data_IF_291823076239
#
_entry.id   IF_291823076239
#
_cell.length_a   1.000
_cell.length_b   1.000
_cell.length_c   1.000
_cell.angle_alpha   90.00
_cell.angle_beta   90.00
_cell.angle_gamma   90.00
#
_symmetry.space_group_name_H-M   'P 1'
#
loop_
_entity.id
_entity.type
_entity.pdbx_description
1 polymer ?
#
# COMPACT_ATOMS: atom_id res chain seq x y z
N UNK A 1 -47.16 -10.58 7.11
CA UNK A 1 -46.70 -10.14 8.65
C UNK A 1 -45.17 -9.94 7.96
N UNK A 2 -45.00 -8.33 8.48
CA UNK A 2 -44.71 -7.91 9.83
C UNK A 2 -43.32 -8.57 10.43
N UNK A 3 -42.18 -8.16 10.49
CA UNK A 3 -41.30 -6.48 11.03
C UNK A 3 -40.34 -6.71 10.66
N UNK A 4 -39.63 -5.93 10.39
CA UNK A 4 -39.20 -4.19 11.12
C UNK A 4 -37.49 -4.41 11.21
N UNK A 5 -36.86 -2.96 11.00
CA UNK A 5 -35.60 -2.60 10.93
C UNK A 5 -34.08 -3.31 10.85
N UNK A 6 -33.46 -2.74 10.66
CA UNK A 6 -32.79 -1.45 10.32
C UNK A 6 -32.11 -0.94 12.03
N UNK A 7 -30.63 -0.48 11.43
CA UNK A 7 -29.73 0.86 12.66
C UNK A 7 -28.53 -0.68 13.53
N UNK A 8 -27.23 0.12 12.68
CA UNK A 8 -26.28 1.16 13.01
C UNK A 8 -25.12 0.90 13.99
N UNK A 9 -23.88 0.62 13.04
CA UNK A 9 -23.17 2.14 12.99
C UNK A 9 -22.57 1.94 14.42
N UNK A 10 -21.31 1.38 14.88
CA UNK A 10 -19.98 2.13 14.23
C UNK A 10 -19.14 2.88 15.70
N UNK A 11 -18.17 1.90 16.17
CA UNK A 11 -16.56 2.88 16.50
C UNK A 11 -15.61 1.93 16.33
N UNK A 12 -14.70 2.19 15.34
CA UNK A 12 -13.50 3.52 15.56
C UNK A 12 -13.21 3.63 16.78
N UNK A 13 -12.00 3.18 16.98
CA UNK A 13 -11.04 3.78 17.62
C UNK A 13 -10.19 2.56 18.10
N UNK A 14 -8.76 2.41 16.99
CA UNK A 14 -7.78 1.95 17.05
C UNK A 14 -6.51 3.08 18.00
N UNK A 15 -6.10 3.13 19.27
CA UNK A 15 -5.30 4.21 19.48
C UNK A 15 -3.74 3.53 18.96
N UNK A 16 -3.41 4.57 18.69
CA UNK A 16 -1.80 4.29 18.39
C UNK A 16 -0.99 3.57 19.56
N UNK A 17 -0.79 2.21 19.46
CA UNK A 17 -0.14 1.87 20.68
C UNK A 17 1.20 2.12 20.79
N UNK A 18 1.34 3.67 21.62
CA UNK A 18 2.75 4.00 22.33
C UNK A 18 3.80 3.00 22.25
N UNK A 19 4.52 3.41 21.34
CA UNK A 19 6.01 2.49 21.48
C UNK A 19 6.40 2.01 23.02
N UNK A 20 6.31 1.23 23.70
CA UNK A 20 6.44 0.48 24.88
C UNK A 20 7.91 -0.33 24.72
N UNK A 21 9.03 0.09 24.53
CA UNK A 21 10.49 -0.73 25.12
C UNK A 21 10.89 -1.60 24.45
N UNK A 22 11.47 -1.55 23.07
CA UNK A 22 12.26 -2.55 22.69
C UNK A 22 13.19 -3.16 24.10
N UNK A 23 13.27 -4.16 24.18
CA UNK A 23 13.91 -5.30 24.70
C UNK A 23 15.30 -4.94 23.66
N UNK A 24 16.39 -4.29 23.91
CA UNK A 24 18.02 -4.55 23.79
C UNK A 24 17.95 -6.11 23.20
N UNK A 25 18.04 -6.86 21.93
CA UNK A 25 19.81 -7.22 21.71
C UNK A 25 19.63 -8.56 22.81
N UNK A 26 18.69 -9.84 22.62
CA UNK A 26 18.27 -10.53 23.53
C UNK A 26 18.41 -11.62 22.74
N UNK A 27 19.50 -12.71 22.65
CA UNK A 27 19.79 -13.78 21.97
C UNK A 27 18.59 -14.65 21.97
N UNK A 28 17.85 -15.25 21.25
CA UNK A 28 16.75 -16.10 20.58
C UNK A 28 16.89 -16.94 21.93
N UNK A 29 15.37 -17.06 22.75
CA UNK A 29 15.70 -18.15 24.39
C UNK A 29 16.49 -19.20 23.66
N UNK A 30 17.00 -20.14 24.45
CA UNK A 30 18.42 -21.32 23.78
C UNK A 30 17.37 -22.21 24.78
N UNK A 31 16.00 -22.61 24.23
CA UNK A 31 15.85 -23.30 24.93
C UNK A 31 16.34 -25.34 24.64
N UNK A 32 16.92 -25.42 25.68
CA UNK A 32 17.85 -26.21 26.30
C UNK A 32 18.29 -26.70 25.41
N UNK A 33 19.23 -26.34 24.81
CA UNK A 33 20.14 -28.06 23.73
C UNK A 33 20.20 -28.90 24.54
N UNK A 34 20.12 -29.54 23.61
CA UNK A 34 20.37 -31.38 23.95
C UNK A 34 21.37 -31.07 23.80
N UNK A 35 22.62 -31.18 24.80
CA UNK A 35 24.03 -31.55 24.78
C UNK A 35 25.20 -30.51 24.01
N UNK A 36 25.24 -29.07 23.64
CA UNK A 36 26.10 -28.53 22.98
C UNK A 36 27.16 -29.22 22.28
N UNK A 37 27.70 -30.22 22.51
CA UNK A 37 28.95 -30.80 22.20
C UNK A 37 29.24 -31.90 20.79
N UNK A 38 29.85 -30.63 20.32
CA UNK A 38 30.02 -31.14 18.17
C UNK A 38 28.96 -30.35 17.50
N UNK A 39 28.23 -29.90 18.02
CA UNK A 39 27.60 -29.06 16.90
C UNK A 39 27.94 -28.14 16.05
N UNK A 40 28.96 -27.30 16.37
CA UNK A 40 29.69 -27.00 15.55
C UNK A 40 30.42 -27.35 14.14
N UNK A 41 31.08 -28.36 14.73
CA UNK A 41 31.92 -29.34 13.83
C UNK A 41 30.73 -30.43 12.88
N UNK A 42 29.57 -30.30 12.85
CA UNK A 42 28.43 -31.03 12.57
C UNK A 42 28.14 -30.03 11.52
N UNK A 43 28.03 -28.78 12.19
CA UNK A 43 27.11 -27.73 10.83
C UNK A 43 28.49 -27.30 10.21
N UNK A 44 29.67 -27.41 10.25
CA UNK A 44 31.00 -26.86 9.20
C UNK A 44 30.89 -28.14 8.41
N UNK A 45 30.49 -29.30 8.71
CA UNK A 45 30.60 -30.33 8.05
C UNK A 45 29.40 -30.35 7.22
N UNK A 46 28.20 -30.34 7.29
CA UNK A 46 26.96 -29.99 6.71
C UNK A 46 27.08 -28.99 5.65
N UNK A 47 27.51 -27.64 6.04
CA UNK A 47 27.74 -26.12 5.35
C UNK A 47 28.54 -26.67 4.23
N UNK A 48 29.27 -27.66 4.13
CA UNK A 48 30.78 -28.08 3.28
C UNK A 48 30.13 -29.13 2.34
N UNK A 49 29.34 -30.34 3.01
CA UNK A 49 28.66 -30.84 1.92
C UNK A 49 27.34 -30.32 1.14
N UNK A 50 26.63 -29.45 1.95
CA UNK A 50 25.44 -28.49 0.98
C UNK A 50 25.98 -27.73 -0.36
N UNK A 51 27.55 -27.35 -0.30
CA UNK A 51 28.26 -26.29 -1.39
C UNK A 51 28.45 -27.40 -2.53
N UNK A 52 28.68 -28.86 -1.82
CA UNK A 52 29.39 -29.76 -3.22
C UNK A 52 28.27 -30.83 -3.02
N UNK A 53 26.86 -30.22 -2.77
CA UNK A 53 25.48 -30.80 -3.13
C UNK A 53 25.51 -32.12 -3.01
N UNK A 54 25.94 -32.68 -2.04
CA UNK A 54 26.22 -34.23 -1.17
C UNK A 54 25.07 -34.14 -0.19
N UNK A 55 23.70 -34.26 -0.92
CA UNK A 55 22.73 -33.85 0.18
C UNK A 55 22.46 -35.25 0.33
N UNK A 56 22.65 -36.43 -0.32
CA UNK A 56 22.62 -38.00 0.65
C UNK A 56 22.96 -38.12 1.81
N UNK A 57 24.60 -37.15 2.25
CA UNK A 57 25.47 -37.25 3.12
C UNK A 57 24.84 -35.98 4.17
N UNK A 58 24.01 -35.46 3.95
CA UNK A 58 23.16 -34.29 5.03
C UNK A 58 22.22 -35.03 5.35
N UNK A 59 21.65 -35.28 4.78
CA UNK A 59 20.30 -36.11 5.12
C UNK A 59 20.47 -37.35 6.11
N UNK A 60 21.96 -38.29 5.82
CA UNK A 60 22.26 -39.45 6.48
C UNK A 60 22.98 -38.58 7.82
N UNK A 61 23.64 -38.09 7.99
CA UNK A 61 24.01 -37.34 9.23
C UNK A 61 22.94 -36.78 9.99
N UNK A 62 22.09 -36.02 9.66
CA UNK A 62 21.27 -35.58 10.29
C UNK A 62 19.88 -36.65 10.73
N UNK A 63 19.81 -37.58 9.86
CA UNK A 63 19.19 -38.89 10.57
C UNK A 63 19.93 -39.90 11.65
N UNK A 64 20.81 -39.68 11.84
CA UNK A 64 21.81 -39.88 12.96
C UNK A 64 21.49 -38.97 14.56
N UNK A 65 21.32 -37.70 14.35
CA UNK A 65 21.19 -37.03 15.70
C UNK A 65 19.61 -36.78 15.85
N UNK A 66 19.41 -36.46 17.70
CA UNK A 66 18.34 -36.18 18.19
C UNK A 66 17.54 -35.09 17.56
N UNK A 67 16.23 -35.38 17.90
CA UNK A 67 15.26 -34.76 17.03
C UNK A 67 15.67 -32.87 17.10
N UNK A 68 15.72 -32.74 18.49
CA UNK A 68 16.37 -31.16 18.61
C UNK A 68 17.62 -30.51 18.09
N UNK A 69 18.56 -31.54 17.77
CA UNK A 69 19.98 -31.27 17.44
C UNK A 69 19.79 -30.95 15.57
N UNK A 70 18.81 -31.69 15.18
CA UNK A 70 18.51 -32.06 13.87
C UNK A 70 17.98 -30.90 13.18
N UNK A 71 16.78 -30.58 13.86
CA UNK A 71 16.14 -29.07 13.83
C UNK A 71 16.81 -28.26 13.78
N UNK A 72 17.33 -27.94 15.24
CA UNK A 72 18.27 -26.63 15.31
C UNK A 72 19.72 -27.08 13.64
N UNK A 73 20.05 -27.56 13.30
CA UNK A 73 20.86 -27.46 12.47
C UNK A 73 20.71 -27.36 11.35
N UNK A 74 18.98 -27.87 11.23
CA UNK A 74 18.64 -27.82 9.61
C UNK A 74 18.02 -26.07 9.68
N UNK A 75 17.78 -25.21 10.68
CA UNK A 75 17.38 -23.96 10.86
C UNK A 75 18.65 -23.23 10.47
N UNK A 76 19.74 -23.58 10.96
CA UNK A 76 21.09 -22.49 11.17
C UNK A 76 21.57 -22.78 9.44
N UNK A 77 21.59 -24.27 9.33
CA UNK A 77 21.78 -24.30 7.54
C UNK A 77 21.09 -23.48 6.59
N UNK A 78 19.90 -23.44 6.42
CA UNK A 78 18.66 -23.21 6.07
C UNK A 78 19.15 -22.17 6.33
N UNK A 79 19.64 -20.75 6.84
CA UNK A 79 19.72 -19.28 7.41
C UNK A 79 21.41 -19.67 6.77
N UNK A 80 22.28 -19.72 6.36
CA UNK A 80 22.87 -19.63 5.71
C UNK A 80 22.58 -19.86 3.77
N UNK A 81 21.73 -19.71 3.53
CA UNK A 81 21.56 -19.66 2.04
C UNK A 81 20.64 -17.99 2.07
N UNK A 82 20.44 -17.45 2.73
CA UNK A 82 19.71 -16.73 3.30
C UNK A 82 20.30 -15.32 2.40
N UNK A 83 22.14 -15.20 2.55
CA UNK A 83 22.70 -14.23 1.73
C UNK A 83 22.85 -15.11 0.24
N UNK A 84 22.03 -16.32 -0.18
CA UNK A 84 22.24 -16.73 -1.85
C UNK A 84 20.86 -16.45 -2.57
N UNK A 85 21.15 -15.06 -3.16
CA UNK A 85 20.28 -14.32 -4.30
C UNK A 85 19.23 -15.87 -5.26
N UNK A 86 19.91 -17.11 -4.92
CA UNK A 86 19.49 -18.24 -5.66
C UNK A 86 19.78 -19.42 -5.58
N UNK A 87 19.50 -20.18 -6.04
CA UNK A 87 19.57 -21.73 -5.83
C UNK A 87 21.03 -21.63 -6.63
N UNK A 88 21.85 -22.34 -6.06
CA UNK A 88 23.34 -22.65 -7.02
C UNK A 88 22.78 -24.16 -8.20
N UNK A 89 22.04 -25.07 -8.13
CA UNK A 89 22.03 -25.72 -8.48
C UNK A 89 20.09 -26.22 -8.46
N UNK A 90 19.30 -27.40 -9.33
CA UNK A 90 18.51 -28.08 -9.25
C UNK A 90 18.27 -28.35 -7.82
N UNK A 91 19.09 -29.47 -7.74
CA UNK A 91 19.12 -30.34 -6.67
C UNK A 91 19.00 -29.49 -5.28
N UNK A 92 19.62 -28.66 -5.17
CA UNK A 92 19.92 -27.61 -3.60
C UNK A 92 18.25 -27.24 -3.71
N UNK A 93 17.84 -26.92 -5.26
CA UNK A 93 16.42 -26.47 -4.75
C UNK A 93 15.61 -27.65 -4.18
N UNK A 94 15.29 -29.10 -4.95
CA UNK A 94 14.38 -29.86 -4.93
C UNK A 94 15.32 -30.49 -3.32
N UNK A 95 16.30 -30.55 -2.61
CA UNK A 95 16.51 -30.57 -0.99
C UNK A 95 16.06 -29.44 -0.06
N UNK A 96 15.99 -28.14 -0.67
CA UNK A 96 15.04 -27.09 0.09
C UNK A 96 13.41 -27.63 0.06
N UNK A 97 13.44 -27.38 -1.29
CA UNK A 97 11.45 -27.68 -1.36
C UNK A 97 11.21 -29.69 -0.33
N UNK A 98 12.09 -30.62 -0.49
CA UNK A 98 11.50 -31.54 0.14
C UNK A 98 11.63 -30.98 2.01
N UNK A 99 12.38 -30.01 2.30
CA UNK A 99 12.43 -29.83 3.83
C UNK A 99 11.47 -28.58 4.10
N UNK A 100 11.05 -28.21 3.02
CA UNK A 100 9.69 -27.25 3.32
C UNK A 100 8.22 -28.12 3.10
N UNK A 101 8.04 -29.87 3.28
CA UNK A 101 7.24 -29.63 3.19
C UNK A 101 7.15 -30.64 4.22
N UNK A 102 8.30 -30.93 5.21
CA UNK A 102 8.06 -31.56 6.62
C UNK A 102 7.78 -30.89 7.51
N UNK A 103 7.16 -31.79 8.55
CA UNK A 103 6.63 -31.17 9.54
C UNK A 103 8.00 -31.21 11.14
N UNK A 104 7.48 -30.21 11.65
CA UNK A 104 8.86 -29.98 12.81
C UNK A 104 8.28 -31.28 13.71
N UNK A 105 8.93 -31.77 14.67
CA UNK A 105 8.65 -33.09 15.91
C UNK A 105 8.69 -32.17 17.11
N UNK A 106 9.80 -31.67 16.87
CA UNK A 106 10.01 -31.05 18.72
C UNK A 106 9.28 -29.86 18.48
N UNK A 107 8.51 -29.84 20.05
CA UNK A 107 7.24 -29.19 20.12
C UNK A 107 7.45 -28.22 21.27
N UNK A 108 7.61 -27.23 21.79
CA UNK A 108 7.57 -26.43 23.28
C UNK A 108 5.95 -25.96 23.32
N UNK A 109 5.47 -25.93 25.02
CA UNK A 109 4.59 -25.17 25.20
C UNK A 109 4.97 -23.79 25.45
N UNK A 110 4.20 -22.52 24.41
CA UNK A 110 4.53 -21.25 24.90
C UNK A 110 2.74 -20.62 25.41
N UNK A 111 3.15 -19.59 26.38
CA UNK A 111 2.24 -18.55 26.74
C UNK A 111 1.71 -17.61 25.73
N UNK A 112 0.79 -17.48 24.91
CA UNK A 112 0.75 -16.74 23.83
C UNK A 112 -0.75 -15.87 24.24
N UNK A 113 -1.32 -14.84 24.87
CA UNK A 113 -1.93 -13.73 24.93
C UNK A 113 -3.09 -14.77 26.27
N UNK A 114 -2.20 -15.82 27.31
CA UNK A 114 -3.10 -15.93 28.27
C UNK A 114 -3.58 -17.53 27.81
N UNK A 115 -3.46 -18.32 26.83
CA UNK A 115 -3.54 -19.50 26.32
C UNK A 115 -2.30 -20.02 26.05
N UNK A 116 -1.97 -21.59 26.53
CA UNK A 116 -1.12 -22.54 26.30
C UNK A 116 -0.84 -22.50 24.51
N UNK A 117 -0.15 -22.75 24.24
CA UNK A 117 -0.09 -22.83 22.54
C UNK A 117 1.06 -23.79 22.69
N UNK A 118 0.87 -24.75 21.70
CA UNK A 118 2.62 -25.57 21.54
C UNK A 118 2.76 -25.38 19.90
N UNK A 119 4.04 -25.08 19.96
CA UNK A 119 4.56 -24.40 18.64
C UNK A 119 6.35 -25.17 18.54
N UNK A 120 6.72 -25.52 16.90
CA UNK A 120 8.14 -26.10 16.93
C UNK A 120 8.86 -25.09 18.16
N UNK A 121 9.71 -25.75 18.53
CA UNK A 121 11.33 -24.89 18.80
C UNK A 121 12.00 -24.83 17.80
N UNK A 122 12.16 -25.53 16.91
CA UNK A 122 12.71 -25.11 15.51
C UNK A 122 11.98 -24.97 14.03
N UNK A 123 11.23 -23.85 13.58
CA UNK A 123 10.65 -24.16 12.27
C UNK A 123 11.47 -24.01 11.11
N UNK A 124 12.16 -25.19 11.00
CA UNK A 124 12.83 -25.41 9.57
C UNK A 124 12.10 -25.72 8.61
N UNK A 125 10.58 -26.15 8.63
CA UNK A 125 9.72 -26.40 7.17
C UNK A 125 9.53 -24.65 6.98
N UNK A 126 9.36 -23.66 7.53
CA UNK A 126 8.76 -22.58 7.74
C UNK A 126 10.21 -21.69 6.77
N UNK A 127 11.43 -21.62 7.73
CA UNK A 127 12.62 -21.21 7.00
C UNK A 127 13.02 -21.77 5.48
N UNK A 128 12.75 -22.74 5.83
CA UNK A 128 12.65 -23.57 4.19
C UNK A 128 12.07 -23.01 3.00
N UNK A 129 10.95 -22.46 3.48
CA UNK A 129 9.85 -21.76 2.71
C UNK A 129 10.22 -20.07 1.92
N UNK A 130 10.42 -19.56 3.05
CA UNK A 130 11.33 -18.46 3.27
C UNK A 130 12.26 -18.28 2.49
N UNK A 131 13.20 -18.96 2.46
CA UNK A 131 14.42 -19.38 1.49
C UNK A 131 13.55 -19.65 -0.52
N UNK A 132 12.79 -20.39 -0.38
CA UNK A 132 12.33 -20.62 -1.77
C UNK A 132 11.55 -19.48 -2.06
N UNK A 133 11.01 -18.61 -1.36
CA UNK A 133 10.23 -17.61 -1.62
C UNK A 133 10.92 -16.38 -1.99
N UNK A 134 12.06 -16.27 -1.64
CA UNK A 134 13.33 -15.40 -1.56
C UNK A 134 14.03 -15.17 -3.25
N UNK A 135 14.21 -16.65 -3.46
CA UNK A 135 15.09 -17.50 -4.96
C UNK A 135 13.69 -17.21 -5.90
N UNK A 136 12.23 -17.33 -5.73
CA UNK A 136 11.52 -17.40 -6.35
C UNK A 136 11.29 -15.26 -6.36
N UNK A 137 11.36 -14.89 -5.93
CA UNK A 137 11.09 -13.41 -5.95
C UNK A 137 12.35 -12.78 -6.74
N UNK A 138 13.50 -13.15 -6.67
CA UNK A 138 14.62 -13.24 -7.21
C UNK A 138 15.07 -13.15 -8.70
N UNK A 139 14.10 -15.06 -8.96
CA UNK A 139 13.98 -15.40 -10.59
C UNK A 139 13.29 -14.06 -10.99
N UNK A 140 12.00 -13.63 -10.43
CA UNK A 140 11.31 -12.87 -11.02
C UNK A 140 11.20 -11.43 -11.22
N UNK A 141 12.63 -10.90 -10.11
CA UNK A 141 12.89 -9.89 -10.46
C UNK A 141 14.15 -9.90 -11.76
N UNK A 142 15.15 -10.91 -12.12
CA UNK A 142 15.72 -11.13 -12.96
C UNK A 142 15.07 -10.94 -14.29
N UNK A 143 14.42 -11.83 -14.65
CA UNK A 143 13.25 -11.63 -15.93
C UNK A 143 12.83 -10.58 -16.31
N UNK A 144 11.95 -9.97 -15.21
CA UNK A 144 11.48 -8.59 -15.44
C UNK A 144 12.94 -7.63 -16.03
N UNK A 145 13.66 -7.54 -15.37
CA UNK A 145 14.78 -6.65 -15.54
C UNK A 145 15.29 -7.09 -17.39
N UNK A 146 15.62 -8.44 -17.30
CA UNK A 146 15.80 -8.55 -18.88
C UNK A 146 14.49 -8.26 -20.10
N UNK A 147 13.53 -8.46 -19.48
CA UNK A 147 12.01 -8.06 -20.47
C UNK A 147 11.77 -6.84 -20.34
N UNK A 148 12.20 -5.72 -19.59
CA UNK A 148 11.88 -4.17 -19.55
C UNK A 148 13.15 -3.80 -20.17
N UNK A 149 14.55 -4.48 -20.23
CA UNK A 149 15.66 -3.99 -20.99
C UNK A 149 15.46 -4.42 -22.96
N UNK A 150 14.62 -5.59 -22.96
CA UNK A 150 14.47 -5.95 -24.56
C UNK A 150 13.16 -5.50 -24.93
N UNK A 151 12.23 -4.31 -23.91
CA UNK A 151 11.01 -3.58 -24.30
C UNK A 151 9.89 -4.90 -24.95
N UNK A 152 9.74 -6.13 -24.25
CA UNK A 152 8.96 -7.38 -24.42
C UNK A 152 8.16 -7.58 -23.16
N UNK A 153 8.26 -6.59 -21.92
CA UNK A 153 7.60 -6.53 -20.56
C UNK A 153 6.31 -6.37 -21.16
N UNK A 154 5.36 -7.23 -20.18
CA UNK A 154 3.52 -7.43 -20.34
C UNK A 154 2.94 -6.95 -18.75
N UNK A 155 2.70 -6.15 -18.32
CA UNK A 155 1.45 -5.94 -17.68
C UNK A 155 0.68 -7.18 -17.06
N UNK A 156 0.03 -7.22 -18.31
CA UNK A 156 -1.03 -8.54 -18.02
C UNK A 156 -0.96 -10.05 -18.16
N UNK A 157 0.55 -10.33 -18.27
CA UNK A 157 1.22 -11.67 -17.87
C UNK A 157 0.95 -11.81 -15.90
N UNK A 158 1.15 -10.42 -15.35
CA UNK A 158 1.33 -10.69 -13.59
C UNK A 158 -0.40 -10.04 -13.47
N UNK A 159 -0.96 -8.90 -14.09
CA UNK A 159 -2.14 -8.79 -13.80
C UNK A 159 -3.25 -9.45 -14.03
N UNK A 160 -3.48 -10.88 -13.84
CA UNK A 160 -4.75 -11.45 -14.40
C UNK A 160 -5.45 -12.01 -12.79
N UNK A 161 -6.81 -12.19 -13.01
CA UNK A 161 -7.63 -12.44 -11.89
C UNK A 161 -7.53 -13.85 -11.47
N UNK A 162 -6.51 -14.78 -12.27
CA UNK A 162 -6.10 -16.00 -11.59
C UNK A 162 -5.29 -16.38 -11.23
N UNK A 163 -3.94 -15.43 -11.14
CA UNK A 163 -2.28 -15.45 -10.70
C UNK A 163 -2.87 -15.85 -9.31
N UNK A 164 -2.23 -16.54 -8.40
CA UNK A 164 -2.32 -16.79 -7.31
C UNK A 164 -0.70 -16.84 -6.75
N UNK A 165 -0.46 -15.91 -7.62
CA UNK A 165 1.37 -14.97 -6.89
C UNK A 165 1.01 -13.51 -7.13
N UNK A 166 0.09 -13.38 -7.25
CA UNK A 166 -0.38 -11.98 -8.11
C UNK A 166 0.69 -10.74 -6.61
N UNK A 167 0.60 -10.90 -5.74
CA UNK A 167 1.35 -10.22 -4.65
C UNK A 167 2.50 -10.07 -4.57
N UNK A 168 3.29 -11.44 -4.63
CA UNK A 168 4.74 -11.33 -4.79
C UNK A 168 5.22 -11.41 -5.99
N UNK A 169 4.59 -11.43 -7.20
CA UNK A 169 4.96 -10.61 -8.43
C UNK A 169 5.15 -9.64 -8.63
N UNK A 170 3.72 -9.09 -8.00
CA UNK A 170 3.65 -7.16 -8.26
C UNK A 170 4.46 -6.79 -7.42
N UNK A 171 4.99 -7.28 -6.15
CA UNK A 171 6.09 -6.75 -4.86
C UNK A 171 7.63 -6.73 -5.88
N UNK A 172 7.32 -8.35 -6.36
CA UNK A 172 8.90 -7.75 -7.47
C UNK A 172 8.72 -7.42 -8.53
N UNK A 173 7.62 -6.55 -9.25
CA UNK A 173 8.18 -5.88 -10.24
C UNK A 173 8.25 -4.71 -9.71
N UNK A 174 7.90 -3.99 -8.71
CA UNK A 174 7.85 -2.95 -8.18
C UNK A 174 9.15 -2.41 -7.67
N UNK A 175 9.99 -3.49 -6.89
CA UNK A 175 11.30 -3.81 -6.68
C UNK A 175 12.13 -3.52 -7.97
N UNK A 176 11.91 -4.19 -8.86
CA UNK A 176 12.81 -4.23 -10.43
C UNK A 176 12.54 -1.94 -11.33
N UNK A 177 11.37 -1.98 -11.18
CA UNK A 177 10.90 -0.59 -11.79
C UNK A 177 11.33 0.56 -10.85
N UNK A 178 11.61 0.50 -9.33
CA UNK A 178 12.41 1.65 -8.75
C UNK A 178 13.50 1.58 -9.10
N UNK A 179 14.50 1.00 -9.43
CA UNK A 179 15.58 0.90 -10.08
C UNK A 179 16.20 0.95 -11.72
N UNK A 180 14.71 1.10 -12.07
CA UNK A 180 14.84 1.38 -13.58
C UNK A 180 15.28 2.42 -14.51
N UNK A 181 15.93 2.99 -15.29
CA UNK A 181 16.06 4.43 -15.82
C UNK A 181 15.01 5.06 -16.41
N UNK A 182 14.86 6.34 -16.09
CA UNK A 182 13.75 7.17 -16.15
C UNK A 182 13.03 7.37 -17.73
N UNK A 183 13.58 6.94 -18.94
CA UNK A 183 13.33 6.91 -19.89
C UNK A 183 12.24 5.08 -20.51
N UNK A 184 12.85 4.01 -19.96
CA UNK A 184 11.89 2.96 -19.44
C UNK A 184 10.96 3.07 -18.72
N UNK A 185 11.20 3.68 -17.68
CA UNK A 185 9.65 4.60 -16.79
C UNK A 185 8.95 4.69 -17.61
N UNK A 186 9.19 5.60 -18.17
CA UNK A 186 8.05 6.24 -19.38
C UNK A 186 7.38 5.59 -20.40
N UNK A 187 7.78 5.03 -20.85
CA UNK A 187 7.94 3.68 -21.53
C UNK A 187 6.73 2.79 -21.42
N UNK A 188 6.78 2.47 -20.16
CA UNK A 188 6.15 1.55 -19.45
C UNK A 188 4.48 2.11 -19.18
N UNK A 189 4.79 3.62 -18.52
CA UNK A 189 3.92 4.74 -18.29
C UNK A 189 3.25 4.52 -19.23
N UNK A 190 3.14 5.10 -20.08
CA UNK A 190 2.54 5.28 -21.17
C UNK A 190 1.89 4.34 -21.79
N UNK A 191 2.19 2.77 -21.52
CA UNK A 191 1.91 1.27 -21.78
C UNK A 191 0.85 1.04 -21.18
N UNK A 192 1.14 1.40 -19.84
CA UNK A 192 0.21 1.08 -19.04
C UNK A 192 -1.26 2.19 -18.61
N UNK A 193 -1.20 3.63 -19.37
CA UNK A 193 -1.96 3.95 -19.14
C UNK A 193 -3.03 4.01 -20.39
N UNK A 194 -2.27 3.39 -21.11
CA UNK A 194 -3.28 3.09 -22.88
C UNK A 194 -4.32 1.71 -22.69
N UNK A 195 -3.35 0.73 -21.75
CA UNK A 195 -4.40 -0.47 -21.31
C UNK A 195 -5.21 -0.48 -20.26
N UNK A 196 -6.46 -0.93 -20.76
CA UNK A 196 -7.70 -1.36 -19.72
C UNK A 196 -7.21 -2.80 -18.97
N UNK A 197 -6.41 -2.60 -17.72
CA UNK A 197 -6.45 -4.12 -17.21
C UNK A 197 -6.64 -3.47 -15.79
N UNK A 198 -7.51 -4.38 -15.07
CA UNK A 198 -7.84 -4.93 -13.38
C UNK A 198 -6.65 -4.23 -12.87
N UNK A 199 -6.39 -3.15 -11.97
CA UNK A 199 -5.30 -3.42 -10.77
C UNK A 199 -5.99 -3.57 -9.48
N UNK A 200 -5.03 -4.71 -8.48
CA UNK A 200 -5.77 -4.73 -7.19
C UNK A 200 -5.40 -3.68 -6.31
N UNK A 201 -4.50 -2.84 -6.33
CA UNK A 201 -4.26 -1.85 -5.82
C UNK A 201 -3.29 -0.57 -6.02
N UNK A 202 -3.24 0.71 -5.86
CA UNK A 202 -2.61 1.78 -6.70
C UNK A 202 -0.92 1.69 -6.74
N UNK A 203 -0.18 0.82 -5.86
CA UNK A 203 0.93 1.11 -6.03
C UNK A 203 1.49 0.94 -7.38
N UNK A 204 1.39 0.53 -8.12
CA UNK A 204 2.08 0.74 -9.53
C UNK A 204 1.96 1.99 -10.10
N UNK A 205 0.87 2.30 -10.49
CA UNK A 205 0.27 3.70 -10.39
C UNK A 205 0.98 5.07 -10.03
N UNK A 206 0.87 4.76 -8.88
CA UNK A 206 1.66 5.51 -8.08
C UNK A 206 3.21 5.81 -7.99
N UNK A 207 3.73 4.61 -8.08
CA UNK A 207 5.40 4.37 -8.25
C UNK A 207 5.60 5.10 -9.22
N UNK A 208 4.57 4.73 -10.99
CA UNK A 208 5.20 5.36 -12.08
C UNK A 208 5.12 6.76 -12.11
N UNK A 209 3.56 7.32 -11.82
CA UNK A 209 3.19 8.58 -11.65
C UNK A 209 4.34 9.44 -11.07
N UNK A 210 4.98 8.76 -9.99
CA UNK A 210 5.83 9.79 -8.79
C UNK A 210 7.56 10.05 -9.58
N UNK A 211 7.48 8.79 -10.65
CA UNK A 211 9.15 8.88 -11.34
C UNK A 211 8.67 9.49 -12.88
N UNK A 212 7.42 9.70 -13.46
CA UNK A 212 7.70 9.98 -15.08
C UNK A 212 6.64 11.06 -14.99
N UNK A 213 5.70 11.65 -13.90
CA UNK A 213 5.33 12.59 -14.42
C UNK A 213 3.97 12.77 -15.24
N UNK A 214 3.50 11.18 -15.67
CA UNK A 214 2.40 10.99 -16.60
C UNK A 214 1.40 11.46 -16.12
N UNK A 215 0.34 12.32 -16.65
CA UNK A 215 -0.60 12.95 -16.45
C UNK A 215 -2.17 11.84 -16.58
N UNK A 216 -1.51 11.04 -18.04
CA UNK A 216 -2.32 10.02 -18.06
C UNK A 216 -2.48 9.10 -16.57
N UNK A 217 -1.84 8.54 -16.05
CA UNK A 217 -1.41 7.98 -15.41
C UNK A 217 -2.17 8.31 -14.08
N UNK A 218 -2.05 9.56 -13.67
CA UNK A 218 -2.62 10.06 -12.54
C UNK A 218 -4.21 10.17 -12.84
N UNK A 219 -4.82 10.56 -13.79
CA UNK A 219 -6.16 10.61 -14.73
C UNK A 219 -6.91 9.01 -14.21
N UNK A 220 -6.21 7.87 -14.43
CA UNK A 220 -6.33 6.60 -14.39
C UNK A 220 -6.43 6.49 -12.96
N UNK A 221 -5.19 6.38 -11.54
CA UNK A 221 -5.10 6.65 -10.32
C UNK A 221 -6.76 7.32 -10.07
N UNK A 222 -7.00 8.49 -10.42
CA UNK A 222 -8.45 9.08 -9.62
C UNK A 222 -9.50 8.55 -9.86
N UNK A 223 -9.64 7.67 -10.93
CA UNK A 223 -10.85 7.07 -11.32
C UNK A 223 -11.05 6.12 -10.63
N UNK A 224 -9.95 5.37 -9.65
CA UNK A 224 -9.46 3.65 -9.30
C UNK A 224 -10.39 3.96 -7.35
N UNK A 225 -10.75 3.43 -6.60
CA UNK A 225 -11.27 3.42 -5.65
C UNK A 225 -9.77 4.27 -4.62
N UNK A 226 -10.23 5.20 -3.88
CA UNK A 226 -8.64 5.98 -3.34
C UNK A 226 -8.62 4.74 -2.02
N UNK A 227 -7.13 4.66 -1.83
CA UNK A 227 -6.12 4.43 -0.91
C UNK A 227 -5.21 4.97 0.00
N UNK A 228 -4.35 4.90 0.66
CA UNK A 228 -3.35 5.79 0.88
C UNK A 228 -2.42 6.34 -0.60
N UNK A 229 -2.01 5.40 -1.30
CA UNK A 229 -1.26 5.27 -2.26
C UNK A 229 -1.79 6.48 -3.53
N UNK A 230 -2.79 6.34 -3.21
CA UNK A 230 -3.72 8.09 -3.94
C UNK A 230 -3.76 9.06 -3.57
N UNK A 231 -3.33 8.85 -2.25
CA UNK A 231 -3.39 10.32 -1.27
C UNK A 231 -2.12 10.29 -1.49
N UNK A 232 -1.26 9.42 -1.00
CA UNK A 232 0.13 9.85 -1.62
C UNK A 232 0.81 10.44 -2.92
N UNK A 233 0.48 9.59 -3.75
CA UNK A 233 0.30 10.38 -5.38
C UNK A 233 -0.21 11.73 -5.76
N UNK A 234 -0.94 12.54 -4.94
CA UNK A 234 -1.56 13.68 -4.74
C UNK A 234 0.04 14.61 -4.31
N UNK A 235 0.29 14.88 -3.39
CA UNK A 235 1.56 15.04 -3.28
C UNK A 235 2.81 15.08 -3.90
N UNK A 236 3.13 14.16 -5.05
CA UNK A 236 3.84 14.24 -6.41
C UNK A 236 3.26 15.20 -7.32
N UNK A 237 2.07 15.26 -7.32
CA UNK A 237 1.66 16.84 -8.69
C UNK A 237 2.40 17.39 -8.89
N UNK A 238 2.50 18.76 -7.97
CA UNK A 238 3.23 19.93 -7.79
C UNK A 238 4.58 19.63 -8.12
N UNK A 239 5.49 18.22 -8.08
CA UNK A 239 6.61 18.53 -8.52
C UNK A 239 6.97 18.37 -10.14
N UNK A 240 6.13 17.70 -10.97
CA UNK A 240 6.17 17.20 -12.15
C UNK A 240 5.32 18.71 -12.93
N UNK A 241 3.90 19.16 -12.59
CA UNK A 241 3.00 19.93 -13.10
C UNK A 241 3.42 21.17 -12.79
N UNK A 242 3.26 22.23 -13.48
CA UNK A 242 2.64 23.86 -13.10
C UNK A 242 1.79 24.23 -13.70
N UNK A 243 1.04 25.22 -13.17
CA UNK A 243 0.14 26.08 -13.51
C UNK A 243 -1.14 25.41 -13.92
N UNK A 244 -1.41 25.68 -14.71
CA UNK A 244 -2.83 24.71 -15.30
C UNK A 244 -2.73 23.49 -15.50
N UNK A 245 -1.90 22.84 -15.93
CA UNK A 245 -1.92 20.96 -16.07
C UNK A 245 -1.91 20.68 -14.64
N UNK A 246 -1.48 21.07 -13.47
CA UNK A 246 -1.50 20.91 -12.52
C UNK A 246 -3.03 21.22 -11.79
N UNK A 247 -3.40 22.51 -11.94
CA UNK A 247 -4.98 23.08 -11.70
C UNK A 247 -5.77 21.58 -12.31
N UNK A 248 -5.55 21.43 -13.40
CA UNK A 248 -6.67 20.24 -14.07
C UNK A 248 -6.59 19.08 -13.61
N UNK A 249 -5.13 18.68 -12.66
CA UNK A 249 -4.84 16.98 -12.52
C UNK A 249 -5.60 17.28 -11.05
N UNK A 250 -5.49 17.99 -10.10
CA UNK A 250 -6.34 18.73 -8.82
C UNK A 250 -7.70 18.00 -8.66
N UNK A 251 -8.03 19.52 -9.55
CA UNK A 251 -9.77 19.17 -10.12
C UNK A 251 -9.78 18.01 -10.45
N UNK A 252 -9.36 17.22 -11.61
CA UNK A 252 -9.72 15.59 -11.77
C UNK A 252 -9.74 14.98 -10.26
N UNK A 253 -8.70 15.34 -9.46
CA UNK A 253 -8.69 14.19 -8.23
C UNK A 253 -9.83 14.65 -7.09
N UNK A 254 -9.92 15.59 -7.15
CA UNK A 254 -11.44 16.69 -6.26
C UNK A 254 -12.41 15.74 -6.98
N UNK A 255 -12.91 15.18 -8.26
CA UNK A 255 -14.08 14.49 -8.22
C UNK A 255 -14.06 13.34 -7.07
N UNK A 256 -13.33 12.60 -6.89
CA UNK A 256 -12.99 11.32 -5.44
C UNK A 256 -13.56 12.16 -4.10
N UNK A 257 -14.33 11.62 -3.71
CA UNK A 257 -14.56 12.29 -2.08
C UNK A 257 -13.38 12.17 -1.79
N UNK A 258 -12.69 11.10 -1.11
CA UNK A 258 -11.72 10.53 -0.56
C UNK A 258 -10.80 11.72 -0.67
N UNK A 259 -10.65 11.98 -1.62
CA UNK A 259 -9.24 12.78 -2.14
C UNK A 259 -9.48 14.15 -1.99
N UNK A 260 -10.82 14.71 -2.27
CA UNK A 260 -11.53 16.12 -2.55
C UNK A 260 -10.87 16.75 -1.34
N UNK A 261 -10.52 16.67 -0.24
CA UNK A 261 -10.00 17.38 0.81
C UNK A 261 -8.41 17.92 0.61
N UNK A 262 -7.48 16.98 0.43
CA UNK A 262 -5.93 16.88 -0.22
C UNK A 262 -5.88 18.28 -1.17
N UNK A 263 -6.66 17.27 -2.29
CA UNK A 263 -6.46 18.01 -3.96
C UNK A 263 -7.22 19.42 -3.62
N UNK A 264 -7.86 19.90 -2.52
CA UNK A 264 -8.73 21.29 -2.76
C UNK A 264 -6.88 22.34 -1.78
N UNK A 265 -6.56 21.60 -0.98
CA UNK A 265 -5.40 22.21 -0.34
C UNK A 265 -4.35 22.75 -1.28
N UNK A 266 -4.05 21.33 -1.61
CA UNK A 266 -3.06 21.34 -2.86
C UNK A 266 -2.89 22.10 -3.98
N UNK A 267 -4.27 22.49 -4.43
CA UNK A 267 -4.47 23.87 -5.12
C UNK A 267 -4.97 25.24 -4.98
N UNK A 268 -5.05 25.18 -3.90
CA UNK A 268 -4.52 26.94 -3.07
C UNK A 268 -3.71 26.54 -2.94
N UNK A 269 -2.19 26.32 -2.91
CA UNK A 269 -0.78 26.06 -2.58
C UNK A 269 -0.42 26.35 -4.09
N UNK A 270 -1.38 26.30 -4.91
CA UNK A 270 -0.48 26.59 -6.62
C UNK A 270 -0.30 28.31 -6.54
N UNK A 271 0.71 28.50 -6.76
CA UNK A 271 1.49 29.94 -7.25
C UNK A 271 2.07 30.05 -8.01
N UNK A 272 2.02 30.85 -9.53
CA UNK A 272 0.36 31.35 -9.72
C UNK A 272 -0.73 30.74 -9.31
N UNK A 273 -1.98 31.07 -8.96
CA UNK A 273 -3.19 30.21 -9.07
C UNK A 273 -3.81 31.18 -10.48
N UNK A 274 -4.03 29.30 -11.35
CA UNK A 274 -4.98 29.89 -12.75
C UNK A 274 -6.05 30.16 -12.30
N UNK A 275 -6.91 30.58 -13.81
CA UNK A 275 -7.92 31.03 -13.75
C UNK A 275 -9.24 30.09 -13.76
N UNK A 276 -8.97 28.44 -13.96
CA UNK A 276 -9.88 27.66 -14.05
C UNK A 276 -9.93 27.03 -12.61
N UNK A 277 -8.45 27.26 -11.79
CA UNK A 277 -8.48 26.89 -10.50
C UNK A 277 -9.61 27.87 -9.31
N UNK A 278 -9.23 29.24 -9.88
CA UNK A 278 -9.80 30.21 -9.21
C UNK A 278 -12.13 29.67 -9.34
N UNK A 279 -12.17 29.64 -10.60
CA UNK A 279 -13.45 29.46 -11.09
C UNK A 279 -14.25 28.20 -10.27
N UNK A 280 -13.29 27.06 -10.11
CA UNK A 280 -13.66 26.32 -9.75
C UNK A 280 -13.30 26.35 -8.37
N UNK A 281 -12.47 26.85 -7.36
CA UNK A 281 -12.56 26.89 -5.45
C UNK A 281 -13.76 27.61 -4.99
N UNK A 282 -14.26 29.00 -6.24
CA UNK A 282 -15.48 29.96 -5.89
C UNK A 282 -16.84 28.89 -6.83
N UNK A 283 -16.65 27.80 -7.46
CA UNK A 283 -17.76 26.92 -7.44
C UNK A 283 -18.17 26.24 -6.44
N UNK A 284 -16.81 25.39 -5.81
CA UNK A 284 -16.84 24.63 -4.47
C UNK A 284 -17.58 25.40 -3.15
N UNK A 285 -17.39 26.74 -2.78
CA UNK A 285 -17.23 27.71 -2.31
C UNK A 285 -18.84 27.69 -2.42
N UNK A 286 -19.40 27.87 -2.84
CA UNK A 286 -21.40 27.90 -2.81
C UNK A 286 -21.88 26.55 -2.41
N UNK A 287 -20.88 25.67 -2.37
CA UNK A 287 -21.75 24.25 -1.72
C UNK A 287 -21.20 24.28 0.03
N UNK A 288 -22.43 23.92 0.53
CA UNK A 288 -22.31 23.90 1.93
C UNK A 288 -22.10 23.30 2.71
N UNK A 289 -21.36 22.35 2.19
CA UNK A 289 -20.96 20.90 2.94
C UNK A 289 -19.22 21.64 2.78
N UNK A 290 -18.65 21.98 2.10
CA UNK A 290 -17.37 22.41 1.65
C UNK A 290 -16.99 23.87 1.91
N UNK A 291 -17.86 25.13 2.01
CA UNK A 291 -17.86 26.72 1.58
C UNK A 291 -16.59 27.25 3.18
N UNK A 292 -16.97 26.28 3.99
CA UNK A 292 -16.12 26.77 5.58
C UNK A 292 -14.76 26.32 4.88
N UNK A 293 -14.42 25.65 5.09
CA UNK A 293 -12.73 24.78 4.42
C UNK A 293 -12.36 25.34 3.15
N UNK A 294 -12.86 25.72 2.16
CA UNK A 294 -12.18 26.07 1.23
C UNK A 294 -12.31 28.17 1.43
N UNK A 295 -12.80 28.53 1.80
CA UNK A 295 -12.77 29.80 2.66
C UNK A 295 -11.40 30.14 3.74
N UNK A 296 -11.38 29.23 4.44
CA UNK A 296 -10.33 29.13 5.01
C UNK A 296 -8.86 29.01 4.29
N UNK A 297 -9.03 28.21 3.57
CA UNK A 297 -7.75 27.54 2.49
C UNK A 297 -7.96 29.28 1.45
N UNK A 298 -8.93 29.61 0.56
CA UNK A 298 -8.29 30.82 -0.11
C UNK A 298 -7.70 32.55 0.91
N UNK A 299 -8.09 32.06 2.22
CA UNK A 299 -7.51 33.11 3.05
C UNK A 299 -5.74 32.80 3.76
N UNK A 300 -5.70 32.04 3.40
CA UNK A 300 -3.94 31.20 3.34
C UNK A 300 -3.55 31.97 2.04
N UNK A 301 -4.40 32.63 0.81
CA UNK A 301 -3.33 32.75 -0.89
C UNK A 301 -3.71 34.33 -0.68
N UNK A 302 -2.43 34.59 -0.48
CA UNK A 302 -2.14 36.00 -0.05
C UNK A 302 -2.51 36.83 -1.48
N UNK A 303 -3.77 36.63 -2.28
CA UNK A 303 -3.89 37.17 -3.40
C UNK A 303 -5.45 37.92 -3.29
N UNK A 304 -5.30 39.24 -3.82
CA UNK A 304 -6.04 40.59 -3.00
C UNK A 304 -7.31 40.48 -3.95
N UNK A 305 -7.17 39.79 -5.52
CA UNK A 305 -8.58 39.73 -6.08
C UNK A 305 -9.18 39.08 -5.64
N UNK A 306 -8.80 37.74 -5.39
CA UNK A 306 -9.24 36.59 -4.72
C UNK A 306 -10.39 36.88 -3.16
N UNK A 307 -9.71 37.57 -2.49
CA UNK A 307 -10.71 37.97 -1.36
C UNK A 307 -11.84 39.19 -1.88
N UNK A 308 -11.26 40.02 -2.96
CA UNK A 308 -12.41 40.44 -3.14
C UNK A 308 -13.71 40.19 -3.59
N UNK A 309 -13.54 38.99 -4.62
CA UNK A 309 -14.36 38.21 -5.64
C UNK A 309 -15.09 37.89 -3.88
N UNK A 310 -14.35 36.92 -3.15
CA UNK A 310 -15.24 36.33 -1.89
C UNK A 310 -15.99 36.90 -1.30
N UNK A 311 -15.46 38.48 -0.64
CA UNK A 311 -16.49 39.25 0.24
C UNK A 311 -17.82 39.67 -0.80
N UNK A 312 -17.74 39.91 -1.96
CA UNK A 312 -18.44 40.19 -2.96
C UNK A 312 -19.63 38.65 -3.06
N UNK A 313 -19.26 37.59 -3.10
CA UNK A 313 -19.98 36.22 -3.13
C UNK A 313 -21.08 36.13 -1.56
N UNK A 314 -19.74 36.28 -0.32
CA UNK A 314 -20.56 36.40 0.61
C UNK A 314 -21.52 37.08 1.40
N UNK A 315 -21.09 38.59 0.44
CA UNK A 315 -22.66 39.61 1.00
C UNK A 315 -23.67 39.39 -0.06
N UNK A 316 -23.47 38.74 -1.71
CA UNK A 316 -24.73 37.83 -2.33
C UNK A 316 -25.48 36.73 -1.72
N UNK A 317 -24.81 35.76 -1.03
CA UNK A 317 -25.29 34.65 -0.40
C UNK A 317 -25.78 35.54 1.15
N UNK A 318 -25.58 36.36 1.80
CA UNK A 318 -26.11 36.71 2.73
C UNK A 318 -27.58 37.63 2.42
N UNK A 319 -27.37 38.07 0.62
CA UNK A 319 -28.74 38.86 0.95
C UNK A 319 -29.68 37.74 0.51
N UNK A 320 -28.97 36.49 0.32
CA UNK A 320 -30.01 35.72 -0.75
C UNK A 320 -30.85 35.26 1.05
N UNK A 321 -29.99 35.18 2.06
CA UNK A 321 -30.54 35.02 3.15
C UNK A 321 -31.68 35.78 4.03
N UNK A 322 -31.41 36.94 3.85
CA UNK A 322 -31.47 38.12 4.48
C UNK A 322 -33.13 38.71 3.89
N UNK A 323 -33.53 37.85 2.61
CA UNK A 323 -34.54 37.67 2.36
C UNK A 323 -36.04 36.73 3.34
N UNK A 324 -36.41 37.56 3.97
CA UNK A 324 -37.62 36.73 4.78
C UNK A 324 -39.22 37.28 3.79
N UNK A 325 -39.75 35.96 3.84
CA UNK A 325 -40.85 36.01 3.24
C UNK A 325 -41.73 36.88 4.17
N UNK A 326 -42.16 38.06 4.06
CA UNK A 326 -43.04 38.35 5.07
C UNK A 326 -44.05 38.48 4.34
N UNK A 327 -44.85 37.37 3.78
CA UNK A 327 -46.27 37.90 3.69
C UNK A 327 -46.95 38.54 4.58
N UNK A 328 -47.83 39.47 4.61
CA UNK A 328 -48.66 40.25 5.20
C UNK A 328 -50.29 39.50 5.24
N UNK A 329 -50.03 38.78 6.46
CA UNK A 329 -52.06 38.70 6.55
C UNK A 329 -52.92 39.74 6.20
N UNK A 330 -53.82 39.38 5.36
CA UNK A 330 -54.77 40.42 5.19
C UNK A 330 -55.93 39.92 6.00
N UNK A 331 -56.16 40.98 7.44
CA UNK A 331 -56.92 41.20 8.31
C UNK A 331 -58.74 40.44 7.77
N UNK A 332 -58.70 40.17 8.82
CA UNK A 332 -60.72 40.06 8.92
C UNK A 332 -61.48 40.91 8.82
N UNK A 333 -61.91 41.26 7.87
CA UNK A 333 -63.52 41.90 8.04
C UNK A 333 -64.47 42.04 8.97
N UNK A 334 -64.47 43.02 10.28
CA UNK A 334 -65.98 42.91 10.76
C UNK A 334 -67.24 42.80 9.88
N UNK A 335 -68.44 42.78 10.81
CA UNK A 335 -69.57 42.54 10.18
C UNK A 335 -70.46 43.76 10.05
N UNK A 336 -71.67 43.77 9.17
CA UNK A 336 -72.53 44.86 9.22
C UNK A 336 -73.74 43.86 8.36
N UNK A 337 -75.24 44.42 8.51
CA UNK A 337 -76.30 43.66 9.33
C UNK A 337 -77.48 43.32 8.13
N UNK A 338 -78.20 42.43 8.36
CA UNK A 338 -79.69 42.69 7.55
C UNK A 338 -79.96 42.14 6.10
N UNK A 339 -80.56 40.75 5.96
CA UNK A 339 -81.87 40.71 5.87
C UNK A 339 -82.35 39.12 6.23
#
# INVERSE_FOLDING_TARGET
>A
MKHVLLIMLGWLLVPPALAGQTPSTGTAPRVALVADEGLQGHLDYLTGRLQQGQFAAIDSLLDSLAVGQREYLLCQLLATLDDQPRAASPQLLAWVRAQSFKAPSWLVEKEVDGFLVQQPAYDFAAAARQVLSRWQQQAWQDNYRQLLEANRFEFKQIYNSRNPDLAQQQQALLNVLAGQPVAVLQREAKKLAGLNIFLPDNRLLRLLAERTGDSALYQKLWRQPADHDSVAALASVGRFHQGQTASDLLIAASRNASLKQTALHQLSQLSPLPDTAQQFLLAELGNRQYSGQVASLLLQVDEPRLLAQLADRLTRQEKRHASPMVQPEPGTPAGSPEL
#
